data_IF_839339216439
#
_entry.id   IF_839339216439
#
_cell.length_a   1.000
_cell.length_b   1.000
_cell.length_c   1.000
_cell.angle_alpha   90.00
_cell.angle_beta   90.00
_cell.angle_gamma   90.00
#
_symmetry.space_group_name_H-M   'P 1'
#
loop_
_entity.id
_entity.type
_entity.pdbx_description
1 polymer ?
#
# COMPACT_ATOMS: atom_id res chain seq x y z
N UNK A 1 -3.72 -24.24 6.43
CA UNK A 1 -4.78 -23.28 6.47
C UNK A 1 -6.09 -23.60 6.57
N UNK A 2 -6.85 -23.94 7.55
CA UNK A 2 -7.40 -24.16 8.20
C UNK A 2 -8.81 -22.82 7.61
N UNK A 3 -9.46 -23.43 6.89
CA UNK A 3 -11.34 -22.54 6.36
C UNK A 3 -11.81 -23.77 7.11
N UNK A 4 -12.70 -22.92 7.92
CA UNK A 4 -14.21 -23.73 8.15
C UNK A 4 -15.00 -23.99 7.10
N UNK A 5 -16.17 -25.22 7.43
CA UNK A 5 -16.47 -25.73 6.29
C UNK A 5 -16.37 -26.90 5.97
N UNK A 6 -17.23 -26.99 5.08
CA UNK A 6 -17.53 -28.45 4.45
C UNK A 6 -16.46 -28.21 3.12
N UNK A 7 -15.60 -30.10 3.37
CA UNK A 7 -14.95 -29.61 2.32
C UNK A 7 -14.96 -31.18 1.54
N UNK A 8 -14.67 -31.07 0.14
CA UNK A 8 -14.74 -32.49 -0.63
C UNK A 8 -13.51 -32.55 -1.61
N UNK A 9 -12.34 -33.47 -1.84
CA UNK A 9 -11.42 -33.41 -2.33
C UNK A 9 -11.25 -35.73 -2.45
N UNK A 10 -11.26 -35.13 -3.40
CA UNK A 10 -10.56 -36.81 -4.66
C UNK A 10 -9.32 -36.65 -4.34
N UNK A 11 -8.67 -37.89 -3.84
CA UNK A 11 -7.27 -38.47 -4.08
C UNK A 11 -6.96 -39.81 -4.84
N UNK A 12 -5.71 -39.30 -5.96
CA UNK A 12 -5.38 -40.44 -6.51
C UNK A 12 -4.66 -41.59 -6.47
N UNK A 13 -5.24 -42.46 -5.65
CA UNK A 13 -3.79 -43.39 -5.62
C UNK A 13 -3.40 -44.43 -6.74
N UNK A 14 -2.05 -44.14 -7.39
CA UNK A 14 -1.88 -45.18 -8.04
C UNK A 14 -1.15 -46.49 -7.27
N UNK A 15 -1.49 -47.62 -7.65
CA UNK A 15 -0.94 -48.96 -7.13
C UNK A 15 0.04 -49.61 -8.36
N UNK A 16 1.15 -49.98 -8.31
CA UNK A 16 2.22 -50.52 -9.41
C UNK A 16 1.48 -51.55 -10.06
N UNK A 17 0.57 -52.48 -10.04
CA UNK A 17 -0.47 -53.59 -10.49
C UNK A 17 -1.42 -53.04 -11.07
N UNK A 18 -2.26 -51.95 -10.93
CA UNK A 18 -3.15 -51.40 -11.66
C UNK A 18 -2.90 -50.63 -12.54
N UNK A 19 -3.46 -50.39 -14.14
CA UNK A 19 -3.15 -49.56 -15.10
C UNK A 19 -4.34 -48.04 -15.07
N UNK A 20 -4.56 -48.15 -13.91
CA UNK A 20 -5.71 -47.03 -13.95
C UNK A 20 -5.55 -46.49 -12.17
N UNK A 21 -5.35 -45.21 -12.07
CA UNK A 21 -5.77 -44.50 -10.68
C UNK A 21 -6.98 -45.25 -9.97
N UNK A 22 -7.21 -45.46 -8.54
CA UNK A 22 -8.37 -44.99 -7.80
C UNK A 22 -8.56 -44.42 -7.39
N UNK A 23 -9.58 -43.34 -7.51
CA UNK A 23 -9.71 -42.19 -7.01
C UNK A 23 -10.44 -42.50 -5.38
N UNK A 24 -10.52 -41.84 -4.97
CA UNK A 24 -10.35 -41.86 -3.27
C UNK A 24 -11.16 -40.63 -3.04
N UNK A 25 -12.76 -40.54 -2.92
CA UNK A 25 -13.19 -39.20 -1.94
C UNK A 25 -12.96 -39.14 -0.71
N UNK A 26 -12.52 -38.20 -0.06
CA UNK A 26 -12.70 -37.32 1.10
C UNK A 26 -13.56 -36.24 1.22
N UNK A 27 -14.64 -36.41 2.00
CA UNK A 27 -15.73 -35.54 2.90
C UNK A 27 -15.17 -35.03 4.27
N UNK A 28 -15.85 -34.01 4.57
CA UNK A 28 -15.38 -33.79 6.17
C UNK A 28 -16.13 -32.16 6.44
N UNK A 29 -16.11 -32.01 7.42
CA UNK A 29 -16.20 -30.73 7.94
C UNK A 29 -15.48 -30.17 8.86
N UNK A 30 -14.96 -29.39 8.69
CA UNK A 30 -14.09 -28.09 9.55
C UNK A 30 -14.68 -27.14 10.43
N UNK A 31 -14.74 -27.75 11.70
CA UNK A 31 -15.64 -26.77 12.68
C UNK A 31 -14.78 -25.37 13.07
N UNK A 32 -15.47 -24.33 12.90
CA UNK A 32 -14.65 -22.99 13.38
C UNK A 32 -14.08 -23.95 14.82
N UNK A 33 -12.84 -23.15 14.92
CA UNK A 33 -12.17 -22.61 15.95
C UNK A 33 -12.32 -21.59 16.50
N UNK A 34 -12.69 -21.26 17.96
CA UNK A 34 -12.61 -19.85 18.66
C UNK A 34 -11.16 -19.46 18.44
N UNK A 35 -11.06 -17.98 18.16
CA UNK A 35 -9.31 -17.66 18.16
C UNK A 35 -9.27 -17.04 19.48
N UNK A 36 -8.29 -17.06 19.65
CA UNK A 36 -7.29 -16.86 20.97
C UNK A 36 -7.52 -15.20 20.67
N UNK A 37 -7.44 -14.18 21.86
CA UNK A 37 -7.09 -12.88 22.29
C UNK A 37 -5.79 -13.08 21.25
N UNK A 38 -4.80 -13.29 21.22
CA UNK A 38 -3.60 -13.60 20.93
C UNK A 38 -3.10 -13.58 19.25
N UNK A 39 -4.65 -14.24 18.58
CA UNK A 39 -4.59 -14.42 17.09
C UNK A 39 -5.15 -13.31 17.06
N UNK A 40 -6.39 -12.67 17.69
CA UNK A 40 -7.24 -11.85 17.46
C UNK A 40 -6.41 -10.57 17.38
N UNK A 41 -5.44 -10.13 18.51
CA UNK A 41 -5.24 -8.81 18.71
C UNK A 41 -3.50 -9.09 18.99
N UNK A 42 -2.60 -9.78 17.77
CA UNK A 42 -1.67 -10.56 17.69
C UNK A 42 -0.07 -8.67 18.20
N UNK A 43 -0.93 -7.87 18.16
CA UNK A 43 0.08 -6.44 18.35
C UNK A 43 0.09 -5.93 19.63
N UNK A 44 1.04 -6.62 20.69
CA UNK A 44 1.17 -6.52 21.98
C UNK A 44 2.09 -5.13 21.95
N UNK A 45 0.95 -3.56 22.66
CA UNK A 45 1.55 -2.48 22.83
C UNK A 45 2.40 -1.43 23.96
N UNK A 46 2.23 -2.86 25.43
CA UNK A 46 2.45 -2.84 26.62
C UNK A 46 1.06 -2.35 27.49
N UNK A 47 1.73 -2.54 28.68
CA UNK A 47 0.41 -2.32 29.50
C UNK A 47 -0.86 -3.00 29.67
N UNK A 48 -0.85 -4.46 28.48
CA UNK A 48 -1.79 -5.46 28.36
C UNK A 48 -2.80 -4.71 27.66
N UNK A 49 -2.57 -3.56 26.55
CA UNK A 49 -3.01 -2.90 25.60
C UNK A 49 -2.79 -3.60 24.27
N UNK A 50 -3.67 -4.00 23.58
CA UNK A 50 -3.48 -5.24 22.24
C UNK A 50 -4.18 -4.69 21.13
N UNK A 51 -3.38 -4.66 20.11
CA UNK A 51 -4.25 -4.18 18.67
C UNK A 51 -4.11 -5.37 17.77
N UNK A 52 -5.25 -5.69 16.71
CA UNK A 52 -5.69 -6.42 15.81
C UNK A 52 -4.60 -5.96 14.82
N UNK A 53 -3.81 -4.86 14.21
CA UNK A 53 -3.34 -4.56 13.56
C UNK A 53 -2.32 -3.23 13.51
N UNK A 54 -1.45 -2.94 13.00
CA UNK A 54 -0.37 -1.80 12.86
C UNK A 54 -0.44 -0.79 11.80
N UNK A 55 -0.96 -1.41 10.84
CA UNK A 55 -1.01 -0.63 9.75
C UNK A 55 -2.44 -0.39 9.41
N UNK A 56 -2.48 0.48 8.08
CA UNK A 56 -4.20 0.52 7.98
C UNK A 56 -3.71 1.07 6.65
N UNK A 57 -4.22 0.90 5.32
CA UNK A 57 -3.63 1.45 3.89
C UNK A 57 -5.67 1.93 3.36
N UNK A 58 -5.61 2.73 2.97
CA UNK A 58 -7.06 3.50 2.84
C UNK A 58 -7.84 3.44 1.25
N UNK A 59 -6.60 3.17 0.33
CA UNK A 59 -6.79 2.87 -1.23
C UNK A 59 -6.70 4.20 -1.80
N UNK A 60 -7.47 4.49 -3.02
CA UNK A 60 -7.56 5.79 -3.34
C UNK A 60 -8.76 6.32 -2.53
N UNK A 61 -8.36 7.83 -2.83
CA UNK A 61 -9.48 8.58 -2.19
C UNK A 61 -9.18 10.42 -2.64
N UNK A 62 -10.78 10.21 -3.53
CA UNK A 62 -10.78 11.33 -4.45
C UNK A 62 -10.57 12.82 -3.45
N UNK A 63 -10.49 13.69 -4.08
CA UNK A 63 -11.19 15.37 -3.67
C UNK A 63 -12.34 15.57 -3.28
N UNK A 64 -11.82 16.33 -2.24
CA UNK A 64 -13.40 16.52 -1.44
C UNK A 64 -13.99 15.44 -0.72
N UNK A 65 -13.15 14.18 -1.00
CA UNK A 65 -13.84 13.22 0.33
C UNK A 65 -13.24 12.57 0.99
N UNK A 66 -13.67 11.71 2.21
CA UNK A 66 -13.39 11.45 3.30
C UNK A 66 -13.14 9.62 3.19
N UNK A 67 -12.58 8.89 3.92
CA UNK A 67 -12.71 7.52 4.31
C UNK A 67 -12.12 7.22 5.60
N UNK A 68 -13.08 6.15 5.95
CA UNK A 68 -12.42 5.43 7.36
C UNK A 68 -12.43 4.47 7.57
N UNK A 69 -11.54 4.19 8.36
CA UNK A 69 -11.04 2.77 9.11
C UNK A 69 -10.86 2.60 10.04
N UNK A 70 -10.71 1.58 10.72
CA UNK A 70 -10.32 0.81 12.12
C UNK A 70 -9.22 0.23 12.64
N UNK A 71 -8.27 0.47 14.02
CA UNK A 71 -7.95 -0.44 14.34
C UNK A 71 -8.32 -0.89 15.47
N UNK A 72 -8.87 -2.18 15.69
CA UNK A 72 -9.61 -3.02 16.65
C UNK A 72 -8.38 -3.16 18.10
N UNK A 73 -8.88 -2.63 19.28
CA UNK A 73 -8.23 -3.14 20.34
C UNK A 73 -8.75 -4.02 21.59
N UNK A 74 -7.53 -4.19 22.17
CA UNK A 74 -8.53 -5.13 23.76
C UNK A 74 -7.22 -4.62 24.56
N UNK A 75 -7.85 -4.46 26.06
CA UNK A 75 -7.15 -4.44 27.48
C UNK A 75 -7.26 -5.69 27.97
N UNK A 76 -6.25 -6.20 27.77
CA UNK A 76 -6.06 -7.47 28.74
C UNK A 76 -5.24 -7.37 30.24
N UNK A 77 -5.08 -6.08 30.72
CA UNK A 77 -4.66 -5.90 32.09
C UNK A 77 -5.67 -6.15 32.88
N UNK A 78 -5.58 -6.11 34.03
CA UNK A 78 -6.51 -6.18 35.50
C UNK A 78 -6.85 -4.56 36.02
N UNK A 79 -5.99 -3.73 35.48
CA UNK A 79 -6.50 -1.83 35.29
C UNK A 79 -6.84 -1.34 34.15
N UNK A 80 -7.21 -0.22 34.75
CA UNK A 80 -7.60 0.82 33.17
C UNK A 80 -6.01 1.40 32.82
N UNK A 81 -5.61 1.31 31.45
CA UNK A 81 -4.60 1.73 30.71
C UNK A 81 -4.96 3.44 30.25
N UNK A 82 -3.99 4.23 30.50
CA UNK A 82 -4.13 5.44 29.51
C UNK A 82 -2.97 5.74 28.41
N UNK A 83 -3.98 5.72 27.28
CA UNK A 83 -3.36 5.99 25.83
C UNK A 83 -2.89 7.58 25.53
N UNK A 84 -2.09 7.88 24.94
CA UNK A 84 -1.89 8.89 24.20
C UNK A 84 -1.09 8.67 22.82
N UNK A 85 -1.72 9.40 21.91
CA UNK A 85 -1.03 9.08 20.52
C UNK A 85 0.33 10.39 20.57
N UNK A 86 1.40 9.85 19.92
CA UNK A 86 3.01 10.44 19.70
C UNK A 86 3.31 10.70 17.87
N UNK A 87 2.84 11.25 17.77
CA UNK A 87 2.94 11.46 15.79
C UNK A 87 4.84 11.41 15.42
N UNK A 88 4.92 10.54 14.37
CA UNK A 88 6.28 10.90 14.20
C UNK A 88 5.82 11.84 12.62
N UNK A 89 5.62 11.41 11.98
CA UNK A 89 5.45 12.16 10.48
C UNK A 89 3.78 12.63 10.39
N UNK A 90 3.27 13.25 10.08
CA UNK A 90 2.04 13.72 9.83
C UNK A 90 1.58 14.06 8.56
N UNK A 91 1.08 13.64 7.49
CA UNK A 91 0.59 14.77 6.42
C UNK A 91 -0.76 15.72 6.47
N UNK A 92 -1.06 15.91 8.02
CA UNK A 92 -1.79 16.70 8.23
C UNK A 92 -3.83 16.53 7.79
N UNK A 93 -3.80 15.26 7.53
CA UNK A 93 -5.19 14.95 6.37
C UNK A 93 -5.88 13.64 7.35
N UNK A 94 -5.05 12.87 8.24
CA UNK A 94 -5.17 12.67 9.21
C UNK A 94 -5.88 12.71 10.12
N UNK A 95 -7.06 12.36 11.35
CA UNK A 95 -7.81 12.50 12.38
C UNK A 95 -7.59 10.86 12.89
N UNK A 96 -7.34 11.02 13.84
CA UNK A 96 -7.30 9.61 15.15
C UNK A 96 -8.43 9.83 15.84
N UNK A 97 -9.06 9.10 16.17
CA UNK A 97 -10.43 9.35 17.25
C UNK A 97 -9.62 8.04 17.92
N UNK A 98 -9.43 8.08 19.45
CA UNK A 98 -9.23 7.10 20.38
C UNK A 98 -9.25 7.13 21.93
N UNK A 99 -10.18 6.25 22.94
CA UNK A 99 -10.30 7.20 24.05
C UNK A 99 -8.92 6.92 24.70
N UNK A 100 -8.51 7.79 25.96
CA UNK A 100 -7.74 8.41 26.71
C UNK A 100 -7.66 7.62 28.04
N UNK A 101 -8.33 6.54 27.83
CA UNK A 101 -8.04 5.29 29.07
C UNK A 101 -9.18 4.42 29.21
N UNK A 102 -8.35 2.94 28.69
CA UNK A 102 -9.03 1.90 28.60
C UNK A 102 -9.68 1.16 29.62
N UNK A 103 -10.65 0.59 30.44
CA UNK A 103 -10.96 -0.41 31.30
C UNK A 103 -10.49 -1.69 31.01
N UNK A 104 -10.15 -2.39 32.20
CA UNK A 104 -10.13 -3.79 31.93
C UNK A 104 -11.21 -4.72 31.28
N UNK A 105 -10.40 -5.32 30.17
CA UNK A 105 -11.31 -6.53 29.88
C UNK A 105 -11.79 -5.25 28.36
N UNK A 106 -11.70 -4.37 28.46
CA UNK A 106 -12.75 -3.55 27.46
C UNK A 106 -11.79 -3.64 26.02
N UNK A 107 -13.12 -3.98 24.99
CA UNK A 107 -12.43 -4.39 23.86
C UNK A 107 -12.86 -3.07 22.65
N UNK A 108 -12.58 -2.06 21.95
CA UNK A 108 -13.38 -1.19 21.04
C UNK A 108 -12.15 -1.43 19.73
N UNK A 109 -12.07 0.07 19.31
CA UNK A 109 -11.43 0.30 17.91
C UNK A 109 -10.99 1.88 17.99
N UNK A 110 -9.90 2.35 17.61
CA UNK A 110 -9.17 3.47 17.27
C UNK A 110 -9.64 3.96 15.63
N UNK A 111 -10.59 4.58 15.59
CA UNK A 111 -11.06 5.06 14.48
C UNK A 111 -10.07 6.16 13.69
N UNK A 112 -9.27 6.25 12.36
CA UNK A 112 -8.69 6.50 11.52
C UNK A 112 -9.77 7.56 10.55
N UNK A 113 -9.31 8.62 10.40
CA UNK A 113 -9.89 9.09 9.25
C UNK A 113 -9.55 9.97 7.96
N UNK A 114 -9.28 9.72 7.01
CA UNK A 114 -8.81 10.79 6.05
C UNK A 114 -9.78 11.80 5.40
N UNK A 115 -9.27 13.09 4.96
CA UNK A 115 -10.11 13.81 4.69
C UNK A 115 -8.64 14.69 3.58
N UNK A 116 -9.68 14.83 2.38
CA UNK A 116 -8.97 15.48 0.87
C UNK A 116 -9.51 16.58 0.73
N UNK A 117 -8.73 17.90 0.47
CA UNK A 117 -9.87 19.02 1.07
C UNK A 117 -10.14 19.28 -0.64
N UNK A 118 -11.53 19.87 -1.43
CA UNK A 118 -11.89 20.42 -2.41
C UNK A 118 -11.62 20.60 -3.14
N UNK A 119 -10.31 21.56 -3.08
CA UNK A 119 -9.38 22.77 -3.80
C UNK A 119 -8.76 21.72 -5.05
N UNK A 120 -8.19 20.17 -4.72
CA UNK A 120 -7.67 19.58 -5.57
C UNK A 120 -6.19 19.94 -5.52
N UNK A 121 -5.65 20.09 -4.61
CA UNK A 121 -4.02 20.30 -4.57
C UNK A 121 -3.09 19.39 -3.87
N UNK A 122 -4.23 18.38 -3.35
CA UNK A 122 -2.98 16.73 -2.73
C UNK A 122 -3.42 15.85 -3.41
N UNK A 123 -2.34 15.45 -4.75
CA UNK A 123 -2.13 14.23 -5.16
C UNK A 123 -1.47 13.33 -4.62
N UNK A 124 -1.10 11.97 -4.65
CA UNK A 124 -0.12 11.17 -4.60
C UNK A 124 -0.36 10.49 -3.23
N UNK A 125 0.72 9.51 -2.36
CA UNK A 125 0.55 8.91 -1.74
C UNK A 125 0.68 9.53 -0.46
N UNK A 126 -0.05 9.86 0.55
CA UNK A 126 0.17 10.62 1.93
C UNK A 126 -0.16 8.94 3.07
N UNK A 127 1.16 9.27 3.84
CA UNK A 127 0.92 8.64 4.91
C UNK A 127 1.49 9.38 6.13
N UNK A 128 0.64 8.95 7.72
CA UNK A 128 1.20 9.25 8.59
C UNK A 128 1.78 7.77 9.27
N UNK A 129 2.62 8.78 10.08
CA UNK A 129 3.18 7.60 11.10
C UNK A 129 3.05 7.95 12.91
N UNK A 130 2.98 6.86 13.94
CA UNK A 130 3.03 7.65 15.23
C UNK A 130 2.71 6.06 16.14
N UNK A 131 3.50 6.49 17.02
CA UNK A 131 3.69 5.49 18.35
C UNK A 131 2.33 5.67 19.33
N UNK A 132 1.58 4.97 19.86
CA UNK A 132 1.01 4.80 21.25
C UNK A 132 2.14 5.02 22.43
N UNK A 133 2.03 5.78 23.30
CA UNK A 133 2.28 5.36 24.69
C UNK A 133 1.02 5.44 25.60
N UNK A 134 1.65 3.93 26.23
CA UNK A 134 0.62 3.26 26.94
C UNK A 134 1.27 3.41 28.29
N UNK A 135 0.23 4.06 29.61
CA UNK A 135 0.79 4.36 30.91
C UNK A 135 2.22 5.06 30.95
N UNK A 136 2.50 6.23 30.15
CA UNK A 136 3.28 6.90 29.91
C UNK A 136 4.78 6.09 28.92
N UNK A 137 4.90 4.62 28.48
CA UNK A 137 5.77 4.06 27.87
C UNK A 137 5.18 4.11 26.84
N UNK A 138 6.67 4.60 25.77
CA UNK A 138 6.23 4.46 24.19
C UNK A 138 6.01 2.95 24.17
N UNK A 139 5.25 2.30 23.20
CA UNK A 139 4.96 0.84 22.34
C UNK A 139 5.88 0.64 21.55
N UNK A 140 6.14 -0.59 21.28
CA UNK A 140 7.38 -1.12 20.70
C UNK A 140 6.84 -1.07 18.75
N UNK A 141 5.74 -1.19 18.67
CA UNK A 141 5.32 -1.18 17.66
C UNK A 141 4.68 0.10 16.73
N UNK A 142 5.58 0.44 15.96
CA UNK A 142 4.68 2.14 15.12
C UNK A 142 3.62 1.60 14.12
N UNK A 143 2.47 2.27 14.61
CA UNK A 143 1.52 2.48 13.51
C UNK A 143 1.52 3.59 12.22
N UNK A 144 1.20 2.64 11.58
CA UNK A 144 1.09 3.52 9.85
C UNK A 144 0.22 3.40 9.53
N UNK A 145 -0.35 4.49 8.36
CA UNK A 145 -1.40 4.40 7.54
C UNK A 145 -0.99 5.23 6.15
N UNK A 146 -1.81 4.50 5.26
CA UNK A 146 -1.34 5.37 3.66
C UNK A 146 -2.75 5.15 2.86
N UNK A 147 -2.76 6.40 2.66
CA UNK A 147 -3.75 7.38 1.48
C UNK A 147 -3.33 7.18 0.20
N UNK A 148 -4.04 6.81 -0.62
CA UNK A 148 -3.32 7.46 -2.63
C UNK A 148 -4.69 8.37 -2.92
N UNK A 149 -3.98 10.04 -2.89
CA UNK A 149 -4.87 10.66 -3.12
C UNK A 149 -5.31 11.44 -4.49
N UNK A 150 -6.33 11.02 -5.36
CA UNK A 150 -6.62 11.05 -6.41
C UNK A 150 -7.33 12.01 -7.29
N UNK A 151 -7.56 12.35 -8.68
CA UNK A 151 -8.55 13.54 -9.18
C UNK A 151 -10.30 12.95 -8.40
N UNK A 152 -11.11 13.88 -8.33
CA UNK A 152 -12.51 13.55 -8.09
C UNK A 152 -13.53 13.39 -9.58
N UNK A 153 -13.92 11.62 -9.71
CA UNK A 153 -13.70 11.39 -11.31
C UNK A 153 -15.56 11.63 -11.17
N UNK A 154 -15.85 11.58 -10.18
CA UNK A 154 -17.69 12.25 -10.23
C UNK A 154 -17.70 13.49 -10.89
N UNK A 155 -17.19 14.28 -10.79
CA UNK A 155 -17.16 15.85 -11.53
C UNK A 155 -17.21 15.44 -13.38
N UNK A 156 -16.44 14.30 -13.49
CA UNK A 156 -16.49 14.18 -15.24
C UNK A 156 -17.52 13.80 -15.97
N UNK A 157 -18.56 14.41 -16.40
CA UNK A 157 -19.19 14.03 -17.32
C UNK A 157 -18.65 13.25 -18.45
N UNK A 158 -20.06 12.68 -19.48
CA UNK A 158 -20.38 11.57 -20.10
C UNK A 158 -19.00 11.85 -21.40
N UNK A 159 -17.75 12.67 -21.11
CA UNK A 159 -16.69 12.84 -22.11
C UNK A 159 -15.64 11.75 -21.96
N UNK A 160 -15.38 11.31 -23.38
CA UNK A 160 -14.89 10.04 -23.24
C UNK A 160 -13.30 10.82 -22.44
N UNK A 161 -13.20 9.33 -21.64
CA UNK A 161 -12.07 9.62 -20.21
C UNK A 161 -10.61 9.80 -21.24
N UNK A 162 -9.66 10.07 -20.42
CA UNK A 162 -8.45 10.01 -20.73
C UNK A 162 -8.05 8.22 -20.23
N UNK A 163 -7.13 8.14 -20.94
CA UNK A 163 -6.33 6.29 -20.48
C UNK A 163 -4.95 6.96 -20.57
N UNK A 164 -4.43 6.52 -19.68
CA UNK A 164 -2.28 6.30 -19.72
C UNK A 164 -2.02 4.85 -19.84
N UNK A 165 -1.57 5.18 -21.19
CA UNK A 165 -0.67 3.45 -21.36
C UNK A 165 0.42 4.07 -21.67
N UNK A 166 1.67 2.87 -20.83
CA UNK A 166 2.88 3.20 -20.20
C UNK A 166 3.50 1.88 -21.22
N UNK A 167 4.41 2.64 -21.89
CA UNK A 167 5.14 1.21 -23.12
C UNK A 167 5.92 0.10 -22.12
N UNK A 168 6.21 0.05 -20.80
CA UNK A 168 6.68 -0.59 -20.12
C UNK A 168 6.78 -0.25 -18.60
N UNK A 169 5.82 -1.51 -17.67
CA UNK A 169 5.96 -0.97 -16.41
C UNK A 169 6.89 -1.85 -15.66
N UNK A 170 7.93 -2.07 -15.95
CA UNK A 170 9.32 -3.03 -15.61
C UNK A 170 10.55 -1.66 -16.29
N UNK A 171 11.32 -1.28 -15.08
CA UNK A 171 12.42 -1.07 -16.28
C UNK A 171 13.96 -1.52 -15.02
N UNK A 172 14.46 -2.61 -16.27
CA UNK A 172 15.85 -3.22 -15.74
C UNK A 172 17.18 -2.55 -16.11
N UNK A 173 17.92 -2.33 -14.84
CA UNK A 173 19.12 -1.52 -15.71
C UNK A 173 20.70 -2.27 -15.24
N UNK A 174 20.14 -3.46 -15.10
CA UNK A 174 21.14 -5.02 -14.92
C UNK A 174 21.88 -4.67 -14.07
N UNK A 175 23.14 -5.09 -14.61
CA UNK A 175 24.04 -4.58 -13.58
C UNK A 175 24.61 -3.79 -13.81
N UNK A 176 24.80 -2.72 -12.45
CA UNK A 176 25.06 -2.02 -12.24
C UNK A 176 26.98 -1.57 -11.55
N UNK A 177 27.97 -1.48 -12.26
CA UNK A 177 29.64 -1.61 -12.22
C UNK A 177 30.20 -0.49 -11.71
N UNK A 178 29.54 0.61 -11.30
CA UNK A 178 29.96 1.83 -11.15
C UNK A 178 29.44 2.57 -10.07
N UNK A 179 29.94 2.83 -8.74
CA UNK A 179 29.51 3.12 -7.90
C UNK A 179 29.31 4.43 -7.56
N UNK A 180 28.68 5.45 -7.85
CA UNK A 180 28.94 6.98 -8.08
C UNK A 180 29.18 7.08 -9.53
N UNK A 181 27.83 6.46 -9.78
CA UNK A 181 27.27 7.12 -11.29
C UNK A 181 25.63 7.18 -11.73
N UNK A 182 25.48 7.50 -12.58
CA UNK A 182 23.90 7.88 -12.98
C UNK A 182 23.38 7.20 -14.23
N UNK A 183 22.90 6.25 -13.66
CA UNK A 183 22.16 5.35 -15.11
C UNK A 183 20.82 5.91 -15.66
N UNK A 184 20.64 5.61 -16.88
CA UNK A 184 19.39 6.19 -17.15
C UNK A 184 18.74 5.76 -17.78
N UNK A 185 17.25 6.20 -18.18
CA UNK A 185 16.14 4.85 -19.11
C UNK A 185 15.28 5.74 -19.42
N UNK A 186 14.38 5.75 -20.44
CA UNK A 186 13.34 6.20 -20.59
C UNK A 186 12.35 5.27 -21.04
N UNK A 187 10.84 5.91 -21.02
CA UNK A 187 9.85 5.02 -21.24
C UNK A 187 8.87 5.90 -22.06
N UNK A 188 7.91 5.94 -22.76
CA UNK A 188 6.75 6.68 -23.08
C UNK A 188 5.32 6.27 -22.60
N UNK A 189 4.48 7.35 -22.14
CA UNK A 189 4.09 7.78 -21.55
C UNK A 189 2.70 8.48 -22.62
N UNK A 190 1.50 7.22 -23.11
CA UNK A 190 0.51 7.83 -24.09
C UNK A 190 -0.53 7.95 -23.35
N UNK A 191 -1.72 9.17 -24.63
CA UNK A 191 -2.77 9.14 -24.23
C UNK A 191 -3.83 8.58 -24.92
N UNK A 192 -4.47 7.11 -24.77
CA UNK A 192 -5.25 6.43 -25.75
C UNK A 192 -7.16 6.61 -25.29
N UNK A 193 -6.93 8.02 -24.25
CA UNK A 193 -7.93 8.02 -24.17
C UNK A 193 -8.67 9.35 -24.91
N UNK A 194 -9.38 9.83 -25.34
CA UNK A 194 -10.64 10.67 -25.97
C UNK A 194 -10.30 11.70 -25.36
N UNK A 195 -10.27 12.04 -24.15
CA UNK A 195 -9.62 14.09 -23.61
C UNK A 195 -8.27 13.58 -23.02
N UNK A 196 -8.09 15.12 -22.38
CA UNK A 196 -6.70 15.53 -22.37
C UNK A 196 -6.08 14.50 -20.80
N UNK A 197 -5.31 13.75 -21.11
CA UNK A 197 -4.88 13.22 -20.08
C UNK A 197 -3.45 14.25 -19.32
N UNK A 198 -3.80 14.27 -17.98
CA UNK A 198 -2.83 15.02 -16.77
C UNK A 198 -2.53 13.80 -15.99
N UNK A 199 -0.35 14.72 -15.85
CA UNK A 199 0.14 14.18 -15.19
C UNK A 199 -0.01 14.60 -13.83
N UNK A 200 -0.94 13.82 -12.19
CA UNK A 200 -0.88 14.86 -11.09
C UNK A 200 0.34 14.96 -9.98
N UNK A 201 0.73 13.61 -10.01
CA UNK A 201 2.24 13.46 -9.26
C UNK A 201 3.12 11.78 -9.50
N UNK A 202 4.52 12.42 -9.69
CA UNK A 202 4.82 11.31 -9.93
C UNK A 202 6.18 11.19 -8.58
N UNK A 203 5.73 9.99 -8.07
CA UNK A 203 6.58 9.27 -7.07
C UNK A 203 7.72 8.68 -6.97
N UNK A 204 8.80 8.51 -6.30
CA UNK A 204 9.27 7.16 -6.01
C UNK A 204 9.57 6.60 -4.93
N UNK A 205 9.69 5.32 -4.55
CA UNK A 205 9.89 4.80 -3.25
C UNK A 205 11.02 4.63 -2.68
N UNK A 206 12.25 5.44 -3.39
CA UNK A 206 13.53 5.55 -3.54
C UNK A 206 14.10 6.86 -3.77
N UNK A 207 15.17 7.23 -3.01
CA UNK A 207 15.75 8.51 -3.33
C UNK A 207 17.09 8.04 -4.53
N UNK A 208 17.70 6.89 -4.65
CA UNK A 208 18.10 6.22 -5.91
C UNK A 208 17.62 6.83 -7.13
N UNK A 209 16.33 6.94 -7.87
CA UNK A 209 15.69 6.90 -8.41
C UNK A 209 14.75 8.13 -8.40
N UNK A 210 15.37 9.22 -9.50
CA UNK A 210 14.98 10.38 -9.81
C UNK A 210 13.73 10.15 -10.80
N UNK A 211 12.69 10.58 -11.84
CA UNK A 211 11.90 10.78 -12.90
C UNK A 211 11.04 12.02 -12.71
N UNK A 212 11.26 12.38 -14.38
CA UNK A 212 10.90 13.53 -14.60
C UNK A 212 9.84 13.29 -16.36
N UNK A 213 9.28 14.45 -16.46
CA UNK A 213 8.54 14.55 -17.70
C UNK A 213 9.22 15.13 -18.30
N UNK A 214 9.13 14.81 -19.79
CA UNK A 214 10.08 15.58 -20.77
C UNK A 214 9.33 16.85 -21.00
N UNK A 215 7.58 16.75 -20.69
CA UNK A 215 6.64 18.40 -21.14
C UNK A 215 5.97 18.15 -19.99
N UNK A 216 5.92 19.38 -19.52
CA UNK A 216 5.12 19.45 -18.20
C UNK A 216 3.65 19.96 -18.60
N UNK A 217 2.30 19.75 -18.18
CA UNK A 217 0.91 19.83 -19.00
C UNK A 217 0.38 18.78 -19.44
N UNK A 218 -0.60 19.20 -20.18
CA UNK A 218 -1.68 18.30 -20.57
C UNK A 218 -1.70 17.37 -21.74
N UNK A 219 -1.64 15.90 -21.99
CA UNK A 219 -1.40 15.34 -23.13
C UNK A 219 -2.68 15.48 -23.75
N UNK A 220 -2.59 15.87 -25.10
CA UNK A 220 -3.96 15.85 -25.72
C UNK A 220 -4.08 14.21 -26.28
N UNK A 221 -5.69 13.65 -26.80
CA UNK A 221 -5.97 12.49 -27.19
C UNK A 221 -5.00 12.10 -28.66
N UNK A 222 -4.46 11.06 -28.07
CA UNK A 222 -3.65 10.04 -29.02
C UNK A 222 -2.03 10.89 -29.12
N UNK A 223 -1.61 11.67 -28.11
CA UNK A 223 -0.11 12.24 -28.29
C UNK A 223 0.29 11.32 -26.92
N UNK A 224 1.72 11.77 -26.63
CA UNK A 224 2.54 11.08 -25.52
C UNK A 224 3.97 11.82 -25.60
N UNK A 225 4.53 11.81 -24.18
CA UNK A 225 5.52 12.41 -23.36
C UNK A 225 6.49 10.95 -23.14
N UNK A 226 7.47 11.48 -22.83
CA UNK A 226 8.39 10.89 -22.17
C UNK A 226 8.95 10.70 -20.98
N UNK A 227 8.80 9.63 -20.31
CA UNK A 227 9.32 9.73 -18.58
C UNK A 227 10.81 8.92 -18.75
N UNK A 228 11.15 10.03 -18.29
CA UNK A 228 13.25 10.08 -18.08
C UNK A 228 13.61 9.41 -16.66
N UNK A 229 13.99 8.64 -16.37
CA UNK A 229 14.34 7.61 -15.50
C UNK A 229 15.67 7.51 -15.15
N UNK A 230 16.47 8.67 -14.11
CA UNK A 230 17.57 8.23 -13.65
C UNK A 230 17.92 7.45 -12.16
N UNK A 231 18.35 6.40 -12.22
CA UNK A 231 18.89 5.60 -11.23
C UNK A 231 20.78 6.66 -10.91
N UNK A 232 20.55 6.73 -9.42
CA UNK A 232 21.99 7.10 -8.84
C UNK A 232 22.37 6.53 -7.92
N UNK A 233 23.97 5.54 -8.61
CA UNK A 233 24.35 4.18 -7.86
C UNK A 233 24.54 4.59 -6.31
N UNK A 234 25.52 6.07 -6.15
CA UNK A 234 25.74 6.76 -5.07
C UNK A 234 24.54 6.28 -4.00
N UNK A 235 23.22 6.31 -4.06
CA UNK A 235 22.42 6.33 -3.43
C UNK A 235 21.77 4.56 -3.07
N UNK A 236 22.12 3.82 -3.54
CA UNK A 236 22.09 2.62 -3.20
C UNK A 236 22.65 1.94 -2.16
N UNK A 237 21.62 1.97 -0.83
CA UNK A 237 22.16 1.57 0.81
C UNK A 237 22.72 0.04 0.62
N UNK A 238 22.59 -0.69 -0.27
CA UNK A 238 22.55 -2.42 -0.05
C UNK A 238 23.35 -2.48 -1.58
N UNK A 239 24.89 -2.73 -1.66
CA UNK A 239 25.35 -3.39 -3.30
C UNK A 239 25.33 -5.27 -3.13
N UNK A 240 24.79 -5.74 -1.67
CA UNK A 240 24.85 -7.40 -1.93
C UNK A 240 23.49 -7.70 -2.24
N UNK A 241 22.44 -6.98 -2.12
CA UNK A 241 21.32 -7.17 -2.95
C UNK A 241 20.47 -6.96 -3.99
N UNK A 242 19.96 -7.14 -4.46
CA UNK A 242 18.86 -6.60 -5.53
C UNK A 242 18.45 -5.14 -5.23
N UNK A 243 18.55 -4.32 -5.62
CA UNK A 243 17.77 -3.11 -5.77
C UNK A 243 16.33 -3.02 -6.62
N UNK A 244 15.73 -2.64 -6.01
CA UNK A 244 14.07 -2.50 -6.26
C UNK A 244 13.94 -1.41 -5.81
N UNK A 245 13.43 -0.50 -6.64
CA UNK A 245 12.33 0.68 -5.85
C UNK A 245 11.05 0.72 -7.45
N UNK A 246 9.94 1.46 -6.63
CA UNK A 246 9.00 1.89 -7.58
C UNK A 246 8.62 3.48 -7.59
N UNK A 247 8.02 3.49 -9.02
CA UNK A 247 7.62 5.32 -9.56
C UNK A 247 5.76 5.06 -9.81
N UNK A 248 5.66 5.30 -9.09
CA UNK A 248 4.44 5.80 -9.00
C UNK A 248 3.71 6.79 -9.46
N UNK A 249 2.83 6.90 -10.97
CA UNK A 249 2.30 7.93 -11.66
C UNK A 249 1.08 8.34 -11.23
N UNK A 250 0.42 8.90 -10.96
CA UNK A 250 -0.79 9.69 -10.55
C UNK A 250 -1.37 9.99 -11.88
N UNK A 251 -2.30 9.79 -12.70
CA UNK A 251 -3.17 10.37 -13.38
C UNK A 251 -4.67 10.47 -13.49
N UNK A 252 -4.87 11.55 -14.23
CA UNK A 252 -6.34 11.77 -14.04
C UNK A 252 -7.61 10.71 -15.03
N UNK A 253 -7.15 9.15 -15.15
CA UNK A 253 -7.25 8.26 -15.77
C UNK A 253 -8.08 7.67 -14.29
N UNK A 254 -9.51 7.66 -14.71
CA UNK A 254 -10.41 7.30 -13.58
C UNK A 254 -10.59 5.67 -13.44
N UNK A 255 -10.06 4.87 -14.34
CA UNK A 255 -10.00 3.77 -14.54
C UNK A 255 -8.53 2.99 -13.68
N UNK A 256 -7.67 3.65 -13.84
CA UNK A 256 -6.26 3.16 -13.44
C UNK A 256 -5.85 4.67 -12.85
N UNK A 257 -5.88 5.48 -12.20
CA UNK A 257 -5.49 6.77 -11.78
C UNK A 257 -3.71 6.38 -10.69
N UNK A 258 -4.14 5.93 -10.46
CA UNK A 258 -2.31 5.14 -10.40
C UNK A 258 -1.24 4.07 -11.04
N UNK A 259 -0.45 4.43 -11.86
CA UNK A 259 0.29 3.35 -12.16
C UNK A 259 1.42 2.58 -11.47
N UNK A 260 2.29 2.02 -11.89
CA UNK A 260 3.31 1.53 -11.01
C UNK A 260 4.53 0.51 -12.01
N UNK A 261 5.48 1.73 -12.12
CA UNK A 261 6.89 1.23 -12.91
C UNK A 261 8.01 0.30 -11.78
N UNK A 262 8.14 -0.66 -12.18
CA UNK A 262 8.79 -1.30 -10.78
C UNK A 262 10.25 -0.91 -11.74
N UNK A 263 11.46 -0.63 -10.74
CA UNK A 263 13.07 -0.24 -11.22
C UNK A 263 13.54 -1.84 -10.44
N UNK A 264 14.70 -1.86 -11.22
CA UNK A 264 15.84 -3.18 -10.76
C UNK A 264 17.20 -2.89 -10.95
N UNK A 265 18.12 -3.14 -10.18
CA UNK A 265 19.75 -2.78 -10.32
C UNK A 265 19.98 -3.89 -10.11
N UNK A 266 21.13 -4.58 -10.26
CA UNK A 266 22.11 -5.85 -9.89
C UNK A 266 23.63 -4.82 -9.51
N UNK A 267 23.52 -4.54 -8.28
CA UNK A 267 24.74 -3.75 -7.85
C UNK A 267 25.77 -5.00 -7.93
N UNK A 268 27.32 -4.33 -8.37
CA UNK A 268 28.33 -5.20 -8.88
C UNK A 268 29.78 -4.43 -8.20
N UNK A 269 29.61 -3.95 -6.72
CA UNK A 269 31.05 -3.51 -5.96
C UNK A 269 30.79 -3.73 -4.64
#
# INVERSE_FOLDING_TARGET
>A
MNRPGRFERDVAVVVSDCDAPMILGVRGYVEPRERTVDELYPFDMGGGLRLSTTSRAFGYLEQGWHSEESIEYVNTSQGAVSVVLESLHSSELLTVDMPRSIAPGERGSILLRYALPEDGEVYGTRSDEFYLVVDGVRARYRLTTEVIAVDNFNAQGDISAPIADISKNIIKFGEVNCPNSIYRERLRLENNGGSALVVRCVESTSEAVACSLSHDGEIASGDGVWLDIALDSSKIANADELFVARIRLITNDPLRPMQTIKITAIPMW
#
